data_IF_262443645609
#
_entry.id   IF_262443645609
#
_cell.length_a   1.000
_cell.length_b   1.000
_cell.length_c   1.000
_cell.angle_alpha   90.00
_cell.angle_beta   90.00
_cell.angle_gamma   90.00
#
_symmetry.space_group_name_H-M   'P 1'
#
loop_
_entity.id
_entity.type
_entity.pdbx_description
1 polymer ?
#
# COMPACT_ATOMS: atom_id res chain seq x y z
N UNK A 1 -21.77 -12.87 2.72
CA UNK A 1 -20.49 -12.68 3.28
C UNK A 1 -20.21 -13.30 3.97
N UNK A 2 -21.63 -12.89 5.61
CA UNK A 2 -20.92 -13.68 7.00
C UNK A 2 -20.64 -15.38 6.70
N UNK A 3 -21.22 -16.10 5.94
CA UNK A 3 -21.50 -17.81 5.40
C UNK A 3 -20.09 -17.91 4.91
N UNK A 4 -19.23 -17.15 4.31
CA UNK A 4 -17.87 -17.57 3.87
C UNK A 4 -17.04 -16.84 4.95
N UNK A 5 -17.10 -16.04 5.80
CA UNK A 5 -16.38 -15.63 7.13
C UNK A 5 -16.36 -17.02 7.70
N UNK A 6 -18.06 -17.62 8.06
CA UNK A 6 -18.02 -18.36 9.18
C UNK A 6 -17.51 -19.60 8.49
N UNK A 7 -17.57 -19.97 7.63
CA UNK A 7 -16.70 -21.25 6.72
C UNK A 7 -15.63 -21.41 6.99
N UNK A 8 -14.65 -20.38 6.81
CA UNK A 8 -13.11 -20.53 6.44
C UNK A 8 -12.79 -20.15 8.26
N UNK A 9 -13.59 -19.61 8.94
CA UNK A 9 -13.22 -20.02 10.32
C UNK A 9 -13.64 -20.83 11.09
N UNK A 10 -14.58 -21.62 10.75
CA UNK A 10 -14.75 -23.30 10.83
C UNK A 10 -14.15 -23.82 10.61
N UNK A 11 -13.36 -23.89 9.26
CA UNK A 11 -12.35 -24.58 8.57
C UNK A 11 -11.28 -24.62 9.60
N UNK A 12 -10.58 -22.99 9.82
CA UNK A 12 -9.57 -23.24 10.41
C UNK A 12 -9.16 -23.57 11.77
N UNK A 13 -11.13 -23.47 13.08
CA UNK A 13 -10.87 -24.36 14.04
C UNK A 13 -10.83 -25.90 13.81
N UNK A 14 -11.61 -26.21 13.26
CA UNK A 14 -11.34 -27.45 13.07
C UNK A 14 -9.70 -27.97 12.41
N UNK A 15 -8.99 -27.58 11.69
CA UNK A 15 -7.58 -27.93 11.36
C UNK A 15 -6.81 -27.72 12.54
N UNK A 16 -6.89 -26.73 12.96
CA UNK A 16 -6.25 -26.57 14.14
C UNK A 16 -6.51 -27.12 15.18
N UNK A 17 -7.65 -27.62 15.52
CA UNK A 17 -8.33 -29.00 16.71
C UNK A 17 -7.42 -30.52 16.21
N UNK A 18 -7.27 -30.83 14.58
CA UNK A 18 -7.72 -31.86 14.48
C UNK A 18 -5.99 -32.09 13.77
N UNK A 19 -4.92 -31.25 13.51
CA UNK A 19 -3.62 -31.37 13.25
C UNK A 19 -2.34 -31.20 13.88
N UNK A 20 -2.69 -30.41 15.22
CA UNK A 20 -1.54 -30.01 15.74
C UNK A 20 -1.11 -31.58 16.82
N UNK A 21 -2.24 -32.12 17.35
CA UNK A 21 -1.65 -34.01 18.11
C UNK A 21 -0.95 -34.89 16.63
N UNK A 22 -1.27 -34.24 15.81
CA UNK A 22 -0.52 -35.27 14.86
C UNK A 22 0.80 -34.58 14.21
N UNK A 23 1.00 -33.66 13.96
CA UNK A 23 2.16 -33.03 13.33
C UNK A 23 3.36 -33.14 14.93
N UNK A 24 2.83 -32.69 15.57
CA UNK A 24 3.68 -32.60 16.96
C UNK A 24 4.34 -33.94 17.06
N UNK A 25 3.43 -35.03 16.92
CA UNK A 25 4.62 -36.62 17.31
C UNK A 25 5.35 -36.56 15.77
N UNK A 26 5.05 -36.14 14.61
CA UNK A 26 6.09 -36.07 13.83
C UNK A 26 7.30 -35.35 13.74
N UNK A 27 6.93 -34.51 14.03
CA UNK A 27 8.47 -33.80 14.23
C UNK A 27 9.36 -33.95 14.96
N UNK A 28 8.88 -34.58 15.97
CA UNK A 28 10.02 -35.11 17.15
C UNK A 28 11.09 -36.29 16.79
N UNK A 29 10.86 -37.07 15.70
CA UNK A 29 10.97 -38.06 15.27
C UNK A 29 11.74 -38.36 14.06
N UNK A 30 12.32 -36.68 13.60
CA UNK A 30 12.75 -37.18 12.09
C UNK A 30 13.71 -36.20 12.01
N UNK A 31 15.30 -36.90 11.98
CA UNK A 31 16.88 -36.42 11.45
C UNK A 31 16.58 -35.81 10.90
N UNK A 32 15.91 -35.17 9.65
CA UNK A 32 15.85 -34.29 8.58
C UNK A 32 14.84 -33.29 8.66
N UNK A 33 15.17 -32.11 8.23
CA UNK A 33 14.14 -31.20 8.26
C UNK A 33 13.44 -31.46 6.79
N UNK A 34 11.54 -31.48 7.17
CA UNK A 34 11.09 -31.85 6.55
C UNK A 34 10.16 -30.88 5.37
N UNK A 35 10.74 -30.87 3.96
CA UNK A 35 10.25 -30.07 3.01
C UNK A 35 8.63 -29.26 3.20
N UNK A 36 8.14 -30.61 3.25
CA UNK A 36 6.53 -29.99 2.91
C UNK A 36 6.43 -28.82 4.65
N UNK A 37 6.80 -28.67 5.43
CA UNK A 37 6.50 -27.56 6.69
C UNK A 37 7.17 -26.41 6.13
N UNK A 38 7.65 -26.08 5.27
CA UNK A 38 7.87 -25.15 4.38
C UNK A 38 6.82 -24.89 3.54
N UNK A 39 6.44 -25.49 2.95
CA UNK A 39 5.26 -25.70 1.93
C UNK A 39 3.71 -24.87 2.30
N UNK A 40 3.60 -25.50 3.66
CA UNK A 40 2.62 -25.64 4.82
C UNK A 40 2.71 -23.98 5.30
N UNK A 41 4.07 -23.66 5.81
CA UNK A 41 4.55 -22.58 6.36
C UNK A 41 4.27 -21.55 5.04
N UNK A 42 4.38 -21.24 4.06
CA UNK A 42 4.38 -20.67 2.80
C UNK A 42 3.03 -20.29 2.68
N UNK A 43 1.90 -21.50 2.53
CA UNK A 43 0.42 -21.40 2.35
C UNK A 43 -0.24 -20.76 3.08
N UNK A 44 0.21 -20.88 4.33
CA UNK A 44 -0.59 -20.43 5.91
C UNK A 44 -0.42 -18.49 5.37
N UNK A 45 1.28 -18.43 5.35
CA UNK A 45 1.27 -16.94 4.94
C UNK A 45 0.11 -16.30 4.08
N UNK A 46 0.31 -16.29 2.84
CA UNK A 46 -0.42 -16.21 1.71
C UNK A 46 -1.95 -16.09 2.15
N UNK A 47 -2.59 -17.16 3.03
CA UNK A 47 -3.26 -17.08 3.45
C UNK A 47 -4.04 -15.97 4.43
N UNK A 48 -2.72 -15.86 5.28
CA UNK A 48 -2.56 -14.16 6.34
C UNK A 48 -3.20 -13.23 5.28
N UNK A 49 -2.10 -12.57 4.11
CA UNK A 49 -2.67 -11.84 3.42
C UNK A 49 -4.24 -11.79 2.67
N UNK A 50 -4.68 -12.61 2.40
CA UNK A 50 -5.79 -12.71 1.69
C UNK A 50 -6.81 -12.85 2.85
N UNK A 51 -6.55 -12.97 4.12
CA UNK A 51 -7.73 -12.56 5.19
C UNK A 51 -7.78 -11.65 5.81
N UNK A 52 -6.55 -10.78 5.51
CA UNK A 52 -6.23 -9.46 6.29
C UNK A 52 -7.08 -8.71 4.97
N UNK A 53 -6.80 -8.98 3.31
CA UNK A 53 -7.55 -7.76 2.60
C UNK A 53 -8.82 -8.58 2.25
N UNK A 54 -9.39 -9.58 2.81
CA UNK A 54 -11.15 -9.66 3.17
C UNK A 54 -11.87 -9.30 4.35
N UNK A 55 -10.79 -8.82 5.26
CA UNK A 55 -11.09 -8.43 6.38
C UNK A 55 -11.23 -6.49 6.28
N UNK A 56 -11.04 -6.05 5.59
CA UNK A 56 -10.36 -4.88 5.13
C UNK A 56 -11.63 -4.31 3.92
N UNK A 57 -11.82 -5.27 2.94
CA UNK A 57 -13.14 -5.35 2.09
C UNK A 57 -14.26 -5.17 2.99
N UNK A 58 -14.37 -6.14 4.20
CA UNK A 58 -15.73 -6.78 4.63
C UNK A 58 -16.02 -5.24 5.50
N UNK A 59 -15.50 -4.58 6.01
CA UNK A 59 -15.13 -3.28 6.46
C UNK A 59 -15.30 -2.03 5.64
N UNK A 60 -15.03 -1.91 4.57
CA UNK A 60 -15.71 -1.20 3.87
C UNK A 60 -17.14 -0.93 2.90
N UNK A 61 -17.43 -2.59 2.99
CA UNK A 61 -18.95 -2.89 2.60
C UNK A 61 -19.53 -2.49 3.48
N UNK A 62 -19.11 -2.71 5.08
CA UNK A 62 -20.06 -2.04 6.09
C UNK A 62 -20.49 -0.54 6.25
N UNK A 63 -19.69 0.10 5.95
CA UNK A 63 -20.02 1.47 5.46
C UNK A 63 -20.90 1.76 4.62
N UNK A 64 -20.79 0.86 3.19
CA UNK A 64 -21.92 1.22 2.35
C UNK A 64 -23.57 0.70 3.20
N UNK A 65 -23.37 -0.32 4.32
CA UNK A 65 -24.77 -0.38 4.94
C UNK A 65 -25.44 0.48 5.77
N UNK A 66 -24.12 1.14 6.47
CA UNK A 66 -24.25 1.93 7.73
C UNK A 66 -24.99 3.77 6.09
N UNK A 67 -25.02 3.38 5.24
CA UNK A 67 -25.47 4.85 4.28
C UNK A 67 -26.73 4.49 3.87
N UNK A 68 -27.18 3.52 4.16
CA UNK A 68 -28.96 2.99 4.40
C UNK A 68 -29.51 3.78 5.51
N UNK A 69 -29.05 4.45 6.19
CA UNK A 69 -29.42 5.57 7.55
C UNK A 69 -29.40 6.73 7.05
N UNK A 70 -30.29 8.16 6.64
CA UNK A 70 -30.81 8.72 5.73
C UNK A 70 -29.60 10.04 6.75
N UNK A 71 -29.16 9.70 7.39
CA UNK A 71 -27.88 11.16 8.01
C UNK A 71 -26.38 10.41 7.02
N UNK A 72 -26.19 9.26 7.56
CA UNK A 72 -24.99 8.95 7.13
C UNK A 72 -25.31 8.60 5.01
N UNK A 73 -26.19 8.33 4.44
CA UNK A 73 -26.98 8.81 3.57
C UNK A 73 -25.92 10.14 2.47
N UNK A 74 -26.20 10.81 3.32
CA UNK A 74 -25.80 12.63 2.64
C UNK A 74 -24.52 12.53 2.72
N UNK A 75 -23.34 12.22 3.48
CA UNK A 75 -21.92 11.97 3.79
C UNK A 75 -21.69 11.59 2.64
N UNK A 76 -22.45 9.91 2.14
CA UNK A 76 -21.54 9.17 1.20
C UNK A 76 -22.00 9.92 -0.06
N UNK A 77 -23.17 10.50 -0.47
CA UNK A 77 -23.68 10.84 -1.73
C UNK A 77 -22.38 12.06 -1.81
N UNK A 78 -22.00 13.07 -1.18
CA UNK A 78 -21.08 14.22 -0.87
C UNK A 78 -19.88 13.50 -1.55
N UNK A 79 -19.13 12.59 -0.45
CA UNK A 79 -18.00 11.91 -0.83
C UNK A 79 -18.14 11.35 -2.63
N UNK A 80 -19.38 10.55 -3.07
CA UNK A 80 -19.25 9.81 -4.31
C UNK A 80 -19.31 11.96 -5.34
N UNK A 81 -19.84 12.23 -5.33
CA UNK A 81 -20.25 13.43 -5.89
C UNK A 81 -18.75 13.91 -6.17
N UNK A 82 -18.22 14.22 -4.88
CA UNK A 82 -16.70 14.74 -5.21
C UNK A 82 -15.68 13.73 -5.56
N UNK A 83 -15.95 12.30 -5.58
CA UNK A 83 -14.76 11.39 -6.29
C UNK A 83 -14.13 11.61 -7.78
N UNK A 84 -15.75 12.13 -8.23
CA UNK A 84 -15.27 11.85 -9.87
C UNK A 84 -14.51 13.38 -10.04
N UNK A 85 -14.32 14.32 -9.12
CA UNK A 85 -13.77 15.49 -9.67
C UNK A 85 -11.79 14.91 -8.98
N UNK A 86 -12.45 14.53 -7.35
CA UNK A 86 -10.90 13.90 -7.06
C UNK A 86 -9.93 12.62 -7.78
N UNK A 87 -11.12 11.76 -8.76
CA UNK A 87 -10.60 11.13 -9.26
C UNK A 87 -9.52 11.47 -10.54
N UNK A 88 -9.94 12.60 -11.27
CA UNK A 88 -9.21 13.41 -12.26
C UNK A 88 -7.78 13.55 -12.11
N UNK A 89 -8.17 14.44 -10.64
CA UNK A 89 -6.99 15.22 -9.59
C UNK A 89 -5.94 13.89 -9.63
N UNK A 90 -6.39 13.32 -9.13
CA UNK A 90 -5.65 12.04 -8.32
C UNK A 90 -4.62 10.91 -10.06
N UNK A 91 -5.22 11.35 -11.08
CA UNK A 91 -4.83 10.57 -12.27
C UNK A 91 -3.86 11.43 -12.66
N UNK A 92 -3.91 13.22 -12.76
CA UNK A 92 -2.88 13.36 -13.15
C UNK A 92 -1.57 13.97 -12.05
N UNK A 93 -2.19 13.81 -10.86
CA UNK A 93 -0.92 13.81 -9.54
C UNK A 93 -0.57 12.68 -9.91
N UNK A 94 -0.90 10.88 -10.17
CA UNK A 94 0.12 9.70 -10.21
C UNK A 94 1.16 10.07 -11.29
N UNK A 95 0.55 10.62 -12.51
CA UNK A 95 1.49 10.23 -13.49
C UNK A 95 2.42 11.55 -13.06
N UNK A 96 2.49 12.44 -12.78
CA UNK A 96 3.01 13.46 -12.35
C UNK A 96 4.11 12.86 -11.39
N UNK A 97 3.61 11.94 -10.70
CA UNK A 97 4.38 11.17 -9.43
C UNK A 97 5.86 10.24 -10.05
N UNK A 98 5.00 9.63 -11.01
CA UNK A 98 5.80 8.51 -11.75
C UNK A 98 6.53 9.02 -12.23
N UNK A 99 6.56 10.76 -13.20
CA UNK A 99 7.47 11.39 -13.81
C UNK A 99 8.81 11.25 -13.11
N UNK A 100 8.18 12.47 -11.99
CA UNK A 100 9.37 13.02 -11.04
C UNK A 100 10.35 11.56 -10.09
N UNK A 101 9.61 10.92 -10.01
CA UNK A 101 10.46 9.26 -9.83
C UNK A 101 10.98 8.41 -10.41
N UNK A 102 10.68 8.56 -12.14
CA UNK A 102 11.60 7.92 -12.91
C UNK A 102 12.62 8.79 -13.35
N UNK A 103 12.11 9.87 -13.20
CA UNK A 103 13.63 11.38 -13.10
C UNK A 103 14.56 11.42 -12.08
N UNK A 104 14.24 11.03 -11.09
CA UNK A 104 14.87 10.53 -9.93
C UNK A 104 15.84 9.47 -10.20
N UNK A 105 15.23 7.97 -10.70
CA UNK A 105 15.59 6.95 -9.89
C UNK A 105 16.81 6.78 -11.37
N UNK A 106 16.53 7.32 -12.42
CA UNK A 106 17.53 8.05 -13.86
C UNK A 106 18.81 8.64 -13.37
N UNK A 107 18.18 9.98 -12.20
CA UNK A 107 19.80 10.30 -11.60
C UNK A 107 20.32 10.11 -10.72
N UNK A 108 19.69 9.77 -9.81
CA UNK A 108 20.41 9.36 -8.39
C UNK A 108 20.31 7.94 -7.89
N UNK A 109 20.03 7.22 -8.68
CA UNK A 109 19.95 5.89 -8.48
C UNK A 109 21.27 4.57 -8.68
N UNK A 110 22.18 5.64 -9.23
CA UNK A 110 23.75 5.24 -8.70
C UNK A 110 24.07 5.22 -7.75
N UNK A 111 23.58 5.92 -6.94
CA UNK A 111 24.68 7.18 -5.87
C UNK A 111 23.65 7.30 -3.88
N UNK A 112 22.25 6.83 -4.74
CA UNK A 112 21.04 7.77 -3.51
C UNK A 112 20.41 6.26 -3.52
N UNK A 113 20.34 5.29 -2.47
CA UNK A 113 19.62 3.74 -2.27
C UNK A 113 18.32 3.98 -2.39
N UNK A 114 17.20 4.98 -1.77
CA UNK A 114 16.04 5.51 -1.80
C UNK A 114 15.82 5.67 -3.43
N UNK A 115 16.63 5.74 -4.29
CA UNK A 115 16.32 5.82 -5.56
C UNK A 115 16.90 4.65 -6.69
N UNK A 116 17.72 3.70 -5.40
CA UNK A 116 18.42 2.22 -6.42
C UNK A 116 17.04 1.43 -7.56
N UNK A 117 15.86 1.42 -6.46
CA UNK A 117 14.66 0.66 -7.79
C UNK A 117 13.79 1.56 -8.26
N UNK A 118 13.18 1.26 -9.12
CA UNK A 118 11.70 2.31 -9.24
C UNK A 118 10.42 2.23 -8.25
N UNK A 119 10.35 1.31 -7.83
CA UNK A 119 9.61 0.84 -6.14
C UNK A 119 10.08 2.19 -5.12
N UNK A 120 11.52 1.85 -5.11
CA UNK A 120 12.19 2.31 -4.16
C UNK A 120 12.23 4.49 -4.52
N UNK A 121 12.11 4.54 -5.57
CA UNK A 121 12.19 5.60 -6.08
C UNK A 121 11.07 6.24 -5.86
N UNK A 122 9.95 5.92 -5.78
CA UNK A 122 8.44 5.88 -5.82
C UNK A 122 7.71 6.34 -4.82
N UNK A 123 8.49 5.37 -3.70
CA UNK A 123 8.21 5.44 -2.27
C UNK A 123 8.70 6.70 -2.02
N UNK A 124 10.32 6.93 -1.90
CA UNK A 124 11.06 7.96 -1.89
C UNK A 124 10.57 9.32 -2.34
N UNK A 125 9.58 9.44 -3.58
CA UNK A 125 8.91 10.63 -3.95
C UNK A 125 7.80 10.87 -3.39
N UNK A 126 7.02 10.55 -2.88
CA UNK A 126 5.78 10.30 -2.23
C UNK A 126 6.28 10.56 -0.79
N UNK A 127 7.36 10.02 0.17
CA UNK A 127 7.55 10.15 1.40
C UNK A 127 7.82 11.89 0.95
N UNK A 128 8.64 12.06 0.43
CA UNK A 128 8.81 13.90 -0.59
C UNK A 128 7.48 14.71 -0.20
N UNK A 129 7.02 13.98 -0.79
CA UNK A 129 4.91 14.51 -0.70
C UNK A 129 4.95 15.20 0.60
N UNK A 130 4.90 14.38 1.85
CA UNK A 130 5.00 14.52 2.77
C UNK A 130 6.07 15.46 3.86
N UNK A 131 6.94 15.68 2.67
CA UNK A 131 7.93 16.76 3.25
C UNK A 131 9.74 16.14 3.72
N UNK A 132 9.26 14.81 4.03
CA UNK A 132 10.48 14.01 4.78
C UNK A 132 11.09 13.41 3.52
N UNK A 133 11.86 14.90 3.35
CA UNK A 133 13.14 15.03 2.19
C UNK A 133 14.65 14.89 2.58
N UNK A 134 15.74 14.45 2.60
CA UNK A 134 17.28 14.36 3.00
C UNK A 134 17.67 15.64 1.63
N UNK A 135 17.49 16.80 1.61
CA UNK A 135 17.74 17.43 0.17
C UNK A 135 19.66 17.80 0.62
N UNK A 136 19.95 17.81 1.87
CA UNK A 136 21.39 18.28 2.04
C UNK A 136 22.06 17.23 1.82
N UNK A 137 21.60 15.69 1.99
CA UNK A 137 22.30 14.85 1.14
C UNK A 137 22.70 14.32 0.22
N UNK A 138 21.64 14.51 -0.73
CA UNK A 138 21.45 14.48 -2.21
C UNK A 138 21.98 16.05 -2.77
N UNK A 139 22.12 16.90 -2.03
CA UNK A 139 22.96 18.09 -2.70
C UNK A 139 24.65 17.76 -2.84
N UNK A 140 24.66 17.03 -1.56
CA UNK A 140 26.34 16.34 -1.44
C UNK A 140 26.84 16.07 -2.86
N UNK A 141 26.31 14.92 -3.29
CA UNK A 141 25.93 14.12 -4.80
C UNK A 141 26.19 14.87 -5.57
N UNK A 142 25.01 15.68 -5.99
CA UNK A 142 24.55 16.32 -7.00
C UNK A 142 24.97 18.13 -6.83
N UNK A 143 25.20 18.81 -6.55
CA UNK A 143 25.42 20.40 -6.27
C UNK A 143 24.56 20.85 -7.44
N UNK A 144 24.51 20.79 -8.37
CA UNK A 144 23.54 21.24 -9.64
C UNK A 144 22.74 21.20 -9.98
N UNK A 145 22.57 19.51 -10.16
CA UNK A 145 21.25 18.66 -10.64
C UNK A 145 20.60 19.01 -9.44
N UNK A 146 20.69 18.75 -8.03
CA UNK A 146 19.90 18.63 -6.94
C UNK A 146 18.68 20.28 -6.86
N UNK A 147 19.02 20.86 -6.81
CA UNK A 147 18.68 21.98 -6.80
C UNK A 147 17.08 22.44 -7.84
N UNK A 148 18.10 21.86 -9.37
CA UNK A 148 16.68 21.78 -10.10
C UNK A 148 15.76 20.68 -10.09
N UNK A 149 15.92 19.63 -9.53
CA UNK A 149 15.21 18.70 -9.58
C UNK A 149 14.29 18.72 -8.62
N UNK A 150 14.98 19.16 -7.13
CA UNK A 150 13.63 19.83 -6.22
C UNK A 150 12.59 20.89 -6.02
N UNK A 151 13.51 22.08 -7.53
CA UNK A 151 12.73 23.09 -7.51
C UNK A 151 11.02 22.58 -8.71
N UNK A 152 11.23 21.50 -9.46
CA UNK A 152 10.28 21.22 -10.38
C UNK A 152 9.71 20.25 -9.49
N UNK A 153 9.75 19.64 -8.80
CA UNK A 153 8.96 18.77 -7.71
C UNK A 153 8.29 19.84 -7.14
N UNK A 154 8.67 20.83 -6.29
CA UNK A 154 7.95 21.64 -5.40
C UNK A 154 7.16 22.42 -6.18
N UNK A 155 7.24 22.89 -7.47
CA UNK A 155 6.52 23.75 -8.06
C UNK A 155 5.12 22.60 -8.54
N UNK A 156 5.67 21.32 -9.17
CA UNK A 156 4.33 20.03 -9.33
C UNK A 156 3.61 20.11 -8.29
N UNK A 157 4.54 20.13 -7.16
CA UNK A 157 3.30 19.53 -5.65
C UNK A 157 2.39 20.45 -5.44
N UNK A 158 3.46 22.02 -5.62
CA UNK A 158 2.27 23.37 -5.25
C UNK A 158 1.19 23.15 -6.25
N UNK A 159 1.49 22.94 -7.93
CA UNK A 159 0.21 23.33 -8.60
C UNK A 159 -1.29 21.95 -8.70
N UNK A 160 -0.23 20.94 -7.85
CA UNK A 160 -1.29 20.21 -7.93
C UNK A 160 -2.29 20.13 -6.16
N UNK A 161 -1.37 20.75 -5.41
CA UNK A 161 -2.48 21.06 -4.37
C UNK A 161 -3.23 22.32 -4.09
N UNK A 162 -2.54 22.93 -5.42
CA UNK A 162 -3.52 24.41 -5.77
C UNK A 162 -4.86 23.71 -6.22
N UNK A 163 -4.90 23.06 -7.39
CA UNK A 163 -5.81 22.49 -8.30
C UNK A 163 -6.74 21.83 -7.19
N UNK A 164 -6.23 21.15 -6.05
CA UNK A 164 -7.47 20.39 -4.75
C UNK A 164 -7.82 21.96 -3.83
N UNK A 165 -7.57 22.93 -3.80
CA UNK A 165 -7.85 24.05 -3.14
C UNK A 165 -9.01 24.73 -4.08
N UNK A 166 -8.33 24.69 -5.04
CA UNK A 166 -9.50 25.25 -6.44
C UNK A 166 -10.64 24.89 -6.39
N UNK A 167 -10.79 23.36 -6.92
CA UNK A 167 -11.58 22.28 -7.32
C UNK A 167 -12.61 22.58 -6.13
N UNK A 168 -12.12 21.77 -4.67
CA UNK A 168 -13.09 22.06 -3.46
C UNK A 168 -13.98 23.21 -3.32
#
# INVERSE_FOLDING_TARGET
NACCFLTTWAFRFYWFHHDIDRVGDEIMQVEHFPNHLDTIAFMMQVLGYIHAFHICILTLMTLDFLAENQRLAVVTNTIKLASTQLFSLALIFIIALIAIALAGHVAYGSQIPEYATMWRSLGNTLLGVLGNIEYEQWKQVYVHYTPFYFTVFQIVLILVLLNMVITA
#
